data_IF_866056449524
#
_entry.id   IF_866056449524
#
_cell.length_a   1.000
_cell.length_b   1.000
_cell.length_c   1.000
_cell.angle_alpha   90.00
_cell.angle_beta   90.00
_cell.angle_gamma   90.00
#
_symmetry.space_group_name_H-M   'P 1'
#
loop_
_entity.id
_entity.type
_entity.pdbx_description
1 polymer ?
#
# COMPACT_ATOMS: atom_id res chain seq x y z
N UNK A 1 -4.15 -0.08 -18.14
CA UNK A 1 -4.18 0.73 -17.06
C UNK A 1 -2.81 0.78 -15.94
N UNK A 2 -2.93 1.57 -15.48
CA UNK A 2 -1.33 1.48 -14.27
C UNK A 2 -2.29 1.46 -13.24
N UNK A 3 -2.13 1.24 -12.09
CA UNK A 3 -3.15 0.70 -10.74
C UNK A 3 -2.22 0.85 -9.78
N UNK A 4 -0.80 1.24 -9.96
CA UNK A 4 -0.21 1.96 -8.66
C UNK A 4 1.06 2.41 -8.68
N UNK A 5 1.95 3.33 -8.16
CA UNK A 5 2.84 3.32 -8.11
C UNK A 5 3.88 3.54 -6.68
N UNK A 6 4.88 3.55 -7.21
CA UNK A 6 5.83 3.32 -5.51
C UNK A 6 7.34 4.51 -6.08
N UNK A 7 7.56 5.11 -5.35
CA UNK A 7 8.69 6.13 -4.88
C UNK A 7 9.71 5.25 -5.36
N UNK A 8 10.72 5.70 -5.76
CA UNK A 8 12.27 5.04 -6.07
C UNK A 8 13.33 5.57 -4.72
N UNK A 9 13.14 6.54 -4.25
CA UNK A 9 14.10 6.89 -3.09
C UNK A 9 13.55 7.04 -1.70
N UNK A 10 11.82 7.30 -1.99
CA UNK A 10 11.10 7.45 -0.40
C UNK A 10 10.19 6.26 -0.04
N UNK A 11 10.10 5.84 1.14
CA UNK A 11 9.33 4.74 1.48
C UNK A 11 7.35 5.37 1.68
N UNK A 12 7.11 5.44 -0.21
CA UNK A 12 6.20 6.25 -0.48
C UNK A 12 5.37 5.02 -1.57
N UNK A 13 4.12 4.77 -1.35
CA UNK A 13 3.44 3.81 -2.65
C UNK A 13 1.73 4.60 -2.71
N UNK A 14 1.36 4.36 -3.60
CA UNK A 14 -0.01 4.35 -3.62
C UNK A 14 -0.69 3.48 -4.63
N UNK A 15 -2.14 3.31 -5.04
CA UNK A 15 -3.28 2.34 -5.39
C UNK A 15 -4.05 3.69 -5.99
N UNK A 16 -4.78 2.64 -6.88
CA UNK A 16 -6.01 3.62 -7.64
C UNK A 16 -6.89 2.81 -6.94
N UNK A 17 -7.43 1.67 -6.92
CA UNK A 17 -8.43 1.40 -6.17
C UNK A 17 -8.22 1.17 -4.43
N UNK A 18 -9.48 0.61 -3.81
CA UNK A 18 -9.74 0.60 -2.54
C UNK A 18 -9.53 -0.54 -2.21
N UNK A 19 -8.59 -0.58 -1.62
CA UNK A 19 -7.84 -2.12 -0.91
C UNK A 19 -8.41 -3.13 0.94
N UNK A 20 -9.58 -1.82 0.80
CA UNK A 20 -10.10 -2.05 2.26
C UNK A 20 -11.45 -3.18 1.71
N UNK A 21 -11.78 -3.11 0.56
CA UNK A 21 -12.49 -4.04 -0.30
C UNK A 21 -14.06 -4.10 0.57
N UNK A 22 -14.54 -2.87 0.33
CA UNK A 22 -15.86 -2.65 1.27
C UNK A 22 -16.94 -2.01 0.27
N UNK A 23 -17.78 -2.79 -0.55
CA UNK A 23 -17.31 -4.07 -0.84
C UNK A 23 -16.27 -4.52 -1.72
N UNK A 24 -16.15 -5.76 -1.92
CA UNK A 24 -14.98 -5.97 -3.01
C UNK A 24 -14.17 -7.55 -2.25
N UNK A 25 -13.51 -8.00 -2.93
CA UNK A 25 -12.47 -8.97 -2.33
C UNK A 25 -11.33 -8.63 -1.75
N UNK A 26 -10.92 -9.02 -0.88
CA UNK A 26 -9.46 -8.73 0.14
C UNK A 26 -8.14 -8.71 -0.33
N UNK A 27 -8.28 -9.42 -1.70
CA UNK A 27 -6.97 -9.58 -2.52
C UNK A 27 -5.56 -8.73 -2.43
N UNK A 28 -6.39 -7.54 -1.83
CA UNK A 28 -5.05 -5.92 -1.54
C UNK A 28 -5.04 -5.41 -0.71
N UNK A 29 -5.61 -6.88 0.84
CA UNK A 29 -5.32 -6.26 2.15
C UNK A 29 -4.07 -6.09 2.53
N UNK A 30 -3.54 -6.82 1.87
CA UNK A 30 -1.70 -7.08 2.48
C UNK A 30 -1.10 -5.25 1.91
N UNK A 31 -1.57 -4.59 1.61
CA UNK A 31 -1.14 -3.06 1.33
C UNK A 31 -1.10 -2.34 2.42
N UNK A 32 -2.10 -3.05 3.73
CA UNK A 32 -1.93 -2.49 4.69
C UNK A 32 -0.80 -2.89 5.37
N UNK A 33 -0.14 -4.03 5.66
CA UNK A 33 1.13 -4.84 6.43
C UNK A 33 1.79 -4.03 5.69
N UNK A 34 2.30 -3.69 4.00
CA UNK A 34 3.32 -2.72 3.55
C UNK A 34 3.52 -1.40 4.47
N UNK A 35 2.28 -1.07 4.53
CA UNK A 35 2.17 0.69 5.40
C UNK A 35 2.66 0.15 6.49
N UNK A 36 2.54 -0.54 7.19
CA UNK A 36 2.98 -0.60 8.61
C UNK A 36 4.39 -1.09 8.73
N UNK A 37 4.99 -1.90 7.88
CA UNK A 37 6.16 -2.49 7.71
C UNK A 37 7.12 -0.92 7.17
N UNK A 38 6.57 -0.24 6.78
CA UNK A 38 7.54 1.65 6.42
C UNK A 38 6.82 2.25 7.79
N UNK A 39 6.14 2.33 8.59
CA UNK A 39 6.18 3.21 9.76
C UNK A 39 7.13 2.36 10.59
N UNK A 40 7.13 1.08 11.20
CA UNK A 40 7.99 0.29 11.63
C UNK A 40 9.51 0.71 11.43
N UNK A 41 9.99 1.00 9.92
CA UNK A 41 11.00 1.06 9.73
C UNK A 41 11.10 2.74 9.22
N UNK A 42 10.20 3.64 9.74
CA UNK A 42 11.00 5.08 9.19
C UNK A 42 11.99 5.26 10.57
N UNK A 43 11.68 4.73 11.62
CA UNK A 43 12.59 5.43 13.02
C UNK A 43 14.01 4.81 13.59
N UNK A 44 13.67 3.66 12.25
CA UNK A 44 15.42 2.97 12.35
C UNK A 44 16.20 3.30 11.56
#
# INVERSE_FOLDING_TARGET
>A
SVEGVRHKHFPAFSVQFHPDAAPGPHDASYLFDDFMDLMDNFEK
#
